data_IF_615305502317
#
_entry.id   IF_615305502317
#
_cell.length_a   1.000
_cell.length_b   1.000
_cell.length_c   1.000
_cell.angle_alpha   90.00
_cell.angle_beta   90.00
_cell.angle_gamma   90.00
#
_symmetry.space_group_name_H-M   'P 1'
#
loop_
_entity.id
_entity.type
_entity.pdbx_description
1 polymer ?
#
# COMPACT_ATOMS: atom_id res chain seq x y z
N UNK A 1 21.21 -23.09 -37.92
CA UNK A 1 20.19 -21.93 -37.63
C UNK A 1 19.05 -22.19 -36.52
N UNK A 2 19.38 -21.99 -35.48
CA UNK A 2 18.68 -21.55 -34.06
C UNK A 2 17.64 -20.75 -34.33
N UNK A 3 16.06 -21.12 -34.64
CA UNK A 3 15.08 -20.15 -34.41
C UNK A 3 15.19 -19.67 -33.00
N UNK A 4 14.28 -18.44 -32.76
CA UNK A 4 14.03 -17.76 -31.72
C UNK A 4 13.22 -18.91 -30.37
N UNK A 5 13.82 -19.43 -29.34
CA UNK A 5 13.19 -20.33 -28.58
C UNK A 5 12.12 -19.45 -27.88
N UNK A 6 10.59 -19.56 -27.81
CA UNK A 6 9.38 -19.38 -27.46
C UNK A 6 9.89 -19.75 -25.76
N UNK A 7 10.10 -18.75 -25.01
CA UNK A 7 10.20 -19.19 -23.63
C UNK A 7 9.25 -18.87 -23.14
N UNK A 8 8.05 -20.23 -23.05
CA UNK A 8 6.57 -20.45 -22.73
C UNK A 8 6.55 -19.96 -21.21
N UNK A 9 6.16 -18.26 -21.44
CA UNK A 9 6.16 -18.01 -19.71
C UNK A 9 4.79 -18.36 -19.20
N UNK A 10 5.75 -19.52 -18.35
CA UNK A 10 4.44 -20.47 -17.81
C UNK A 10 3.52 -19.46 -16.90
N UNK A 11 1.92 -19.27 -17.08
CA UNK A 11 1.49 -18.19 -16.15
C UNK A 11 1.59 -18.84 -15.01
N UNK A 12 2.62 -18.26 -13.71
CA UNK A 12 2.47 -18.49 -12.48
C UNK A 12 0.82 -18.09 -11.48
N UNK A 13 0.54 -18.93 -10.59
CA UNK A 13 0.32 -18.68 -9.70
C UNK A 13 -0.33 -17.57 -9.00
N UNK A 14 -1.50 -16.72 -9.35
CA UNK A 14 -1.47 -15.39 -8.55
C UNK A 14 -0.64 -15.45 -7.04
N UNK A 15 -0.57 -14.55 -6.78
CA UNK A 15 0.03 -13.64 -5.42
C UNK A 15 -0.90 -12.92 -4.19
N UNK A 16 -0.90 -13.44 -3.72
CA UNK A 16 -1.49 -12.35 -2.23
C UNK A 16 -0.45 -11.01 -1.63
N UNK A 17 -0.90 -9.83 -1.78
CA UNK A 17 0.02 -8.70 -1.59
C UNK A 17 -0.03 -8.85 0.13
N UNK A 18 1.03 -9.00 0.93
CA UNK A 18 0.98 -9.76 2.21
C UNK A 18 1.82 -8.12 3.08
N UNK A 19 1.67 -7.41 2.43
CA UNK A 19 2.49 -5.81 3.11
C UNK A 19 2.11 -4.71 2.72
N UNK A 20 2.05 -3.81 3.17
CA UNK A 20 1.39 -2.52 3.01
C UNK A 20 1.85 -1.73 2.09
N UNK A 21 1.48 -1.13 0.74
CA UNK A 21 2.11 -0.59 -0.10
C UNK A 21 2.42 0.15 0.06
N UNK A 22 3.56 0.73 0.04
CA UNK A 22 4.42 2.47 0.74
C UNK A 22 4.52 3.54 -0.77
N UNK A 23 5.08 2.24 -1.66
CA UNK A 23 5.49 2.99 -3.32
C UNK A 23 4.72 3.09 -4.28
N UNK A 24 3.47 1.69 -4.25
CA UNK A 24 3.30 1.27 -5.29
C UNK A 24 1.51 1.93 -5.25
N UNK A 25 1.37 3.06 -6.21
CA UNK A 25 -0.42 2.82 -6.42
C UNK A 25 -1.23 2.12 -7.24
N UNK A 26 -2.21 1.79 -6.63
CA UNK A 26 -3.42 1.14 -7.47
C UNK A 26 -3.17 -0.01 -6.89
N UNK A 27 -2.60 -0.67 -5.16
CA UNK A 27 -2.33 -1.91 -5.09
C UNK A 27 -3.18 -1.58 -3.77
N UNK A 28 -3.07 -2.42 -2.71
CA UNK A 28 -3.49 -2.63 -1.00
C UNK A 28 -3.13 -3.83 -1.04
N UNK A 29 -3.18 -4.05 0.39
CA UNK A 29 -2.91 -5.03 1.00
C UNK A 29 -3.70 -6.54 1.28
N UNK A 30 -3.73 -7.57 0.58
CA UNK A 30 -5.12 -8.40 0.65
C UNK A 30 -4.79 -9.02 -1.15
N UNK A 31 -5.11 -7.67 -2.19
CA UNK A 31 -4.94 -8.12 -3.09
C UNK A 31 -4.65 -8.84 -4.14
N UNK A 32 -4.99 -9.43 -4.97
CA UNK A 32 -4.11 -10.59 -5.30
C UNK A 32 -3.50 -10.40 -7.28
N UNK A 33 -2.18 -10.52 -7.58
CA UNK A 33 -1.84 -10.12 -8.33
C UNK A 33 -1.15 -11.46 -9.21
N UNK A 34 -1.26 -10.73 -10.65
CA UNK A 34 -0.71 -11.83 -11.42
C UNK A 34 1.05 -11.50 -11.12
N UNK A 35 1.73 -12.60 -11.24
CA UNK A 35 3.33 -12.89 -11.03
C UNK A 35 3.87 -13.33 -12.20
N UNK A 36 5.23 -12.41 -12.54
CA UNK A 36 6.01 -13.24 -13.46
C UNK A 36 7.76 -13.40 -12.79
N UNK A 37 8.28 -14.52 -13.73
CA UNK A 37 9.72 -14.34 -12.77
C UNK A 37 10.83 -13.55 -14.13
N UNK A 38 11.56 -12.71 -13.21
CA UNK A 38 12.59 -12.12 -14.21
C UNK A 38 13.32 -12.64 -14.46
N UNK A 39 14.34 -12.16 -15.17
CA UNK A 39 15.55 -13.17 -15.75
C UNK A 39 16.70 -13.38 -14.53
N UNK A 40 16.44 -12.36 -13.23
CA UNK A 40 17.34 -12.67 -11.98
C UNK A 40 16.31 -13.61 -10.73
N UNK A 41 15.52 -14.19 -11.57
CA UNK A 41 14.58 -15.36 -10.89
C UNK A 41 13.44 -14.79 -9.97
N UNK A 42 13.44 -13.46 -8.99
CA UNK A 42 12.27 -12.17 -8.58
C UNK A 42 10.99 -12.84 -9.15
N UNK A 43 10.04 -12.95 -8.29
CA UNK A 43 9.11 -12.52 -8.57
C UNK A 43 8.38 -10.91 -9.13
N UNK A 44 7.98 -10.89 -10.07
CA UNK A 44 7.73 -9.36 -10.27
C UNK A 44 6.08 -9.59 -10.80
N UNK A 45 5.19 -8.32 -9.86
CA UNK A 45 3.76 -8.36 -10.42
C UNK A 45 3.67 -6.99 -10.76
N UNK A 46 2.53 -7.84 -11.82
CA UNK A 46 2.25 -7.06 -13.27
C UNK A 46 0.81 -6.20 -13.55
N UNK A 47 0.10 -6.90 -12.52
CA UNK A 47 -1.45 -6.19 -12.83
C UNK A 47 -2.42 -7.27 -11.78
N UNK A 48 -3.07 -6.16 -10.95
CA UNK A 48 -4.56 -6.81 -9.78
C UNK A 48 -5.16 -7.69 -10.75
N UNK A 49 -5.48 -9.26 -10.08
CA UNK A 49 -6.17 -9.77 -10.93
C UNK A 49 -7.41 -9.77 -10.10
N UNK A 50 -7.34 -9.81 -8.60
CA UNK A 50 -8.31 -9.94 -7.54
C UNK A 50 -8.17 -8.12 -6.90
N UNK A 51 -9.15 -6.99 -6.78
CA UNK A 51 -9.64 -6.23 -5.35
C UNK A 51 -10.10 -6.90 -4.57
N UNK A 52 -9.54 -6.82 -2.95
CA UNK A 52 -9.92 -7.05 -1.88
C UNK A 52 -10.56 -6.11 -0.86
N UNK A 53 -10.71 -4.73 -1.50
CA UNK A 53 -11.88 -4.10 -1.38
C UNK A 53 -11.05 -3.33 -0.07
N UNK A 54 -9.68 -3.00 0.06
CA UNK A 54 -8.80 -2.73 1.29
C UNK A 54 -8.24 -1.30 0.30
N UNK A 55 -8.36 -0.22 1.34
CA UNK A 55 -7.84 1.12 0.81
C UNK A 55 -6.53 1.49 1.59
N UNK A 56 -5.47 1.80 0.85
CA UNK A 56 -4.27 2.04 1.31
C UNK A 56 -3.84 3.26 1.29
N UNK A 57 -4.03 4.26 2.72
CA UNK A 57 -3.11 5.83 2.49
C UNK A 57 -2.05 5.80 3.40
N UNK A 58 -1.26 6.78 2.92
CA UNK A 58 0.16 6.67 3.56
C UNK A 58 0.33 8.50 4.12
N UNK A 59 1.03 8.17 5.46
CA UNK A 59 0.94 9.49 6.42
C UNK A 59 2.58 9.68 6.19
N UNK A 60 3.12 11.13 5.70
CA UNK A 60 4.33 11.38 5.95
C UNK A 60 4.62 12.97 6.55
N UNK A 61 5.78 12.75 7.90
CA UNK A 61 6.18 13.73 8.90
C UNK A 61 7.58 13.96 8.92
N UNK A 62 7.78 15.44 8.48
CA UNK A 62 9.02 15.91 8.79
C UNK A 62 9.76 15.64 9.92
N UNK A 63 9.26 15.63 10.70
CA UNK A 63 10.04 16.03 12.45
C UNK A 63 10.27 14.50 12.77
N UNK A 64 9.82 13.24 12.32
CA UNK A 64 10.47 12.22 12.85
C UNK A 64 9.81 11.76 14.37
N UNK A 65 9.35 12.72 15.18
CA UNK A 65 9.35 12.57 16.44
C UNK A 65 8.30 11.35 16.93
N UNK A 66 8.75 10.68 17.46
CA UNK A 66 8.78 9.25 17.57
C UNK A 66 7.51 9.10 18.66
N UNK A 67 7.37 9.92 19.45
CA UNK A 67 6.28 10.14 19.99
C UNK A 67 5.17 10.06 19.73
N UNK A 68 5.09 11.32 18.66
CA UNK A 68 3.90 12.19 17.68
C UNK A 68 3.62 10.69 16.75
N UNK A 69 4.63 9.96 16.46
CA UNK A 69 3.99 8.71 15.68
C UNK A 69 3.96 7.58 16.05
N UNK A 70 3.90 7.57 17.30
CA UNK A 70 3.28 6.44 18.37
C UNK A 70 1.67 7.30 18.72
N UNK A 71 1.41 8.29 18.34
CA UNK A 71 0.39 8.97 18.69
C UNK A 71 -0.57 8.57 17.20
N UNK A 72 0.05 8.77 16.37
CA UNK A 72 -0.52 8.43 14.85
C UNK A 72 -1.17 6.97 14.69
N UNK A 73 0.11 5.90 14.83
CA UNK A 73 -0.12 4.97 15.13
C UNK A 73 -1.47 3.95 15.85
N UNK A 74 -1.27 4.51 17.30
CA UNK A 74 -2.15 4.65 18.00
C UNK A 74 -3.91 4.84 17.55
N UNK A 75 -3.96 5.74 16.86
CA UNK A 75 -5.30 6.64 16.42
C UNK A 75 -5.79 5.83 15.71
N UNK A 76 -5.10 5.67 14.33
CA UNK A 76 -5.58 4.94 13.52
C UNK A 76 -5.67 3.15 13.37
N UNK A 77 -4.93 2.90 14.58
CA UNK A 77 -4.82 1.88 14.68
C UNK A 77 -6.45 1.10 15.53
N UNK A 78 -6.93 1.91 16.37
CA UNK A 78 -8.05 2.53 17.14
C UNK A 78 -9.43 2.34 15.90
N UNK A 79 -8.93 2.67 15.20
CA UNK A 79 -10.32 3.07 14.03
C UNK A 79 -9.95 1.29 12.76
N UNK A 80 -9.32 0.36 13.26
CA UNK A 80 -9.06 -0.82 12.55
C UNK A 80 -8.33 -0.84 11.59
N UNK A 81 -7.40 0.36 10.93
CA UNK A 81 -6.33 0.19 9.79
C UNK A 81 -5.03 -1.05 10.64
N UNK A 82 -4.78 -1.40 9.75
CA UNK A 82 -3.43 -2.05 9.95
C UNK A 82 -2.48 -1.38 8.81
N UNK A 83 -1.71 -1.63 10.39
CA UNK A 83 -0.04 -0.30 9.92
C UNK A 83 1.25 -0.98 9.89
N UNK A 84 1.52 -0.24 8.63
CA UNK A 84 3.29 -0.71 8.58
C UNK A 84 4.07 0.20 9.08
N UNK A 85 5.50 1.07 9.43
CA UNK A 85 6.20 1.78 9.88
C UNK A 85 7.31 1.44 8.77
N UNK A 86 7.33 2.59 7.97
CA UNK A 86 8.99 2.75 7.47
C UNK A 86 9.69 3.90 7.62
N UNK A 87 10.74 4.05 8.32
CA UNK A 87 11.57 4.16 9.43
C UNK A 87 10.74 5.23 10.00
N UNK A 88 11.61 6.47 10.50
CA UNK A 88 10.82 7.45 11.26
C UNK A 88 9.82 8.19 10.88
N UNK A 89 9.54 8.47 9.75
CA UNK A 89 8.53 9.49 8.56
C UNK A 89 7.46 9.27 7.94
N UNK A 90 7.44 7.87 7.72
CA UNK A 90 6.51 7.09 6.50
C UNK A 90 5.58 5.81 7.09
N UNK A 91 4.27 6.17 7.67
CA UNK A 91 3.37 4.86 8.03
C UNK A 91 2.22 4.59 6.29
N UNK A 92 2.29 3.45 6.10
CA UNK A 92 1.41 2.70 5.67
C UNK A 92 0.17 2.33 6.14
N UNK A 93 -1.08 2.71 6.31
CA UNK A 93 -2.00 2.41 6.60
C UNK A 93 -3.33 1.49 5.59
N UNK A 94 -3.89 0.32 5.92
CA UNK A 94 -4.37 -0.54 5.10
C UNK A 94 -5.97 -0.61 5.85
N UNK A 95 -6.64 0.37 5.39
CA UNK A 95 -7.64 0.18 6.27
C UNK A 95 -9.67 -0.58 5.47
N UNK A 96 -10.04 -1.31 5.95
CA UNK A 96 -11.48 -1.87 5.52
C UNK A 96 -12.35 -0.86 5.01
N UNK A 97 -13.35 -1.51 3.84
CA UNK A 97 -14.38 -0.69 3.44
C UNK A 97 -14.79 0.10 3.95
N UNK A 98 -15.30 -0.42 5.49
CA UNK A 98 -16.51 -0.03 6.55
C UNK A 98 -16.13 1.39 7.24
N UNK A 99 -14.39 1.13 6.89
CA UNK A 99 -13.66 2.09 7.87
C UNK A 99 -13.16 3.45 7.15
N UNK A 100 -13.22 3.19 6.02
CA UNK A 100 -12.26 4.22 5.39
C UNK A 100 -12.58 5.60 5.10
N UNK A 101 -13.78 5.97 5.19
CA UNK A 101 -14.69 7.22 5.56
C UNK A 101 -14.37 8.00 6.19
N UNK A 102 -14.47 7.60 7.90
CA UNK A 102 -14.02 8.38 9.00
C UNK A 102 -12.66 8.31 8.92
N UNK A 103 -12.23 7.07 8.71
CA UNK A 103 -10.20 7.32 8.56
C UNK A 103 -9.62 8.30 7.97
N UNK A 104 -10.31 8.47 6.41
CA UNK A 104 -9.95 9.60 5.04
C UNK A 104 -10.03 11.21 6.18
N UNK A 105 -11.31 11.00 6.76
CA UNK A 105 -11.60 12.40 7.57
C UNK A 105 -11.08 12.66 8.61
N UNK A 106 -10.47 11.91 9.46
CA UNK A 106 -9.64 12.10 10.58
C UNK A 106 -7.83 12.13 9.73
N UNK A 107 -7.83 11.43 8.72
CA UNK A 107 -6.56 12.15 8.04
C UNK A 107 -6.50 13.65 7.69
N UNK A 108 -8.01 13.90 6.90
CA UNK A 108 -8.16 15.32 6.56
C UNK A 108 -7.94 16.47 7.68
N UNK A 109 -8.33 15.83 8.54
CA UNK A 109 -8.11 16.77 9.86
C UNK A 109 -6.81 16.76 10.38
N UNK A 110 -6.27 15.95 10.67
CA UNK A 110 -4.93 15.75 10.73
C UNK A 110 -4.05 16.26 9.80
N UNK A 111 -3.85 16.07 8.46
CA UNK A 111 -3.30 17.67 7.51
C UNK A 111 -3.46 18.58 7.77
N UNK A 112 -4.38 19.43 8.20
CA UNK A 112 -5.35 20.54 8.54
C UNK A 112 -4.50 21.17 9.60
N UNK A 113 -4.76 20.21 10.45
CA UNK A 113 -3.94 20.88 11.97
C UNK A 113 -2.05 21.14 11.50
N UNK A 114 -1.79 20.19 10.53
CA UNK A 114 -0.26 20.51 10.73
C UNK A 114 0.26 19.18 11.36
N UNK A 115 -0.55 18.83 11.78
CA UNK A 115 0.14 16.97 12.11
C UNK A 115 0.90 15.83 11.31
N UNK A 116 1.02 16.08 9.97
CA UNK A 116 1.49 15.58 9.26
C UNK A 116 0.67 15.84 7.23
N UNK A 117 1.17 14.81 6.61
CA UNK A 117 0.71 15.23 5.10
C UNK A 117 0.44 13.88 4.83
N UNK A 118 -0.63 13.99 4.02
CA UNK A 118 -0.93 12.32 3.90
C UNK A 118 -1.11 12.16 2.11
N UNK A 119 -1.18 11.14 1.54
CA UNK A 119 -1.85 10.83 0.39
C UNK A 119 -2.79 9.50 0.35
N UNK A 120 -3.21 9.23 -0.94
CA UNK A 120 -4.34 7.92 -1.28
C UNK A 120 -3.63 7.01 -1.78
N UNK A 121 -3.25 5.93 -1.62
CA UNK A 121 -3.16 4.55 -2.56
C UNK A 121 -3.36 4.42 -3.97
N UNK A 122 -4.61 5.43 -4.52
CA UNK A 122 -5.14 5.23 -5.61
C UNK A 122 -4.35 6.44 -6.82
N UNK A 123 -3.80 6.16 -7.58
CA UNK A 123 -3.47 7.83 -8.88
C UNK A 123 -4.59 8.80 -8.74
N UNK A 124 -4.04 9.63 -8.55
CA UNK A 124 -5.73 10.92 -9.23
C UNK A 124 -5.39 10.53 -10.62
N UNK A 125 -6.44 9.72 -11.33
CA UNK A 125 -6.35 9.87 -13.00
C UNK A 125 -6.81 11.13 -12.87
N UNK A 126 -6.15 12.19 -13.74
CA UNK A 126 -6.33 13.28 -14.67
C UNK A 126 -7.21 12.99 -15.85
#
# INVERSE_FOLDING_TARGET
>A
MGGPSRTSIARQRPAEVRAIPLFAYDLNYGDEVAVMSSDEGALVATSVVADKGRYTFRVWREDGDAEVMHAVISDFGEMGCAIELYRDHLLGLACERASVQAVADALSAGEKSGSFVYETGRQQTR
#
